data_IF_979016899200
#
_entry.id   IF_979016899200
#
_cell.length_a   1.000
_cell.length_b   1.000
_cell.length_c   1.000
_cell.angle_alpha   90.00
_cell.angle_beta   90.00
_cell.angle_gamma   90.00
#
_symmetry.space_group_name_H-M   'P 1'
#
loop_
_entity.id
_entity.type
_entity.pdbx_description
1 polymer ?
#
# COMPACT_ATOMS: atom_id res chain seq x y z
N UNK A 1 12.89 -7.05 2.91
CA UNK A 1 13.74 -6.96 3.17
C UNK A 1 13.84 -5.38 4.35
N UNK A 2 14.82 -6.08 5.39
CA UNK A 2 14.67 -4.81 6.57
C UNK A 2 15.90 -3.48 5.70
N UNK A 3 15.41 -2.43 6.22
CA UNK A 3 15.80 -1.02 6.55
C UNK A 3 17.11 -1.34 7.28
N UNK A 4 18.48 -0.67 7.25
CA UNK A 4 18.81 -0.22 8.28
C UNK A 4 18.62 0.20 9.87
N UNK A 5 17.30 0.89 9.74
CA UNK A 5 16.58 0.97 11.25
C UNK A 5 16.23 -0.07 11.72
N UNK A 6 16.41 -1.55 11.18
CA UNK A 6 15.10 -2.51 11.32
C UNK A 6 13.59 -2.53 10.43
N UNK A 7 13.05 -1.50 9.83
CA UNK A 7 11.44 -1.28 9.62
C UNK A 7 11.83 -1.70 8.45
N UNK A 8 10.77 -2.44 8.14
CA UNK A 8 10.31 -3.22 6.56
C UNK A 8 9.98 -2.50 5.55
N UNK A 9 10.95 -2.88 4.46
CA UNK A 9 10.44 -1.92 3.24
C UNK A 9 9.51 -2.42 2.52
N UNK A 10 8.52 -1.96 1.95
CA UNK A 10 7.29 -2.02 1.60
C UNK A 10 8.02 -2.76 0.15
N UNK A 11 6.67 -3.61 -0.28
CA UNK A 11 7.33 -4.78 -1.68
C UNK A 11 5.73 -4.46 -2.34
N UNK A 12 6.34 -5.01 -3.42
CA UNK A 12 5.21 -4.47 -4.30
C UNK A 12 4.67 -5.89 -5.18
N UNK A 13 4.22 -6.59 -4.96
CA UNK A 13 3.80 -8.06 -5.85
C UNK A 13 2.79 -8.12 -7.19
N UNK A 14 2.95 -8.77 -8.13
CA UNK A 14 2.49 -8.87 -9.32
C UNK A 14 2.21 -10.21 -9.75
N UNK A 15 1.47 -10.38 -10.61
CA UNK A 15 0.85 -11.37 -11.27
C UNK A 15 0.14 -10.94 -13.03
N UNK A 16 0.97 -11.44 -13.47
CA UNK A 16 -0.22 -11.30 -15.11
C UNK A 16 -0.69 -12.75 -15.29
N UNK A 17 -1.79 -12.49 -15.89
CA UNK A 17 -2.52 -13.70 -16.70
C UNK A 17 -3.42 -13.13 -17.97
N UNK A 18 -4.01 -14.34 -18.16
CA UNK A 18 -4.78 -14.23 -19.41
C UNK A 18 -6.26 -15.39 -18.69
N UNK A 19 -7.49 -14.74 -19.24
CA UNK A 19 -8.72 -15.09 -18.56
C UNK A 19 -8.73 -16.06 -20.28
N UNK A 20 -9.42 -17.15 -20.26
CA UNK A 20 -10.01 -17.86 -21.16
C UNK A 20 -10.81 -16.91 -22.39
N UNK A 21 -9.98 -16.90 -23.51
CA UNK A 21 -10.46 -16.36 -24.65
C UNK A 21 -12.28 -16.56 -24.79
N UNK A 22 -12.92 -15.62 -25.47
CA UNK A 22 -14.06 -15.90 -25.96
C UNK A 22 -15.39 -15.72 -24.84
N UNK A 23 -14.91 -16.04 -23.66
CA UNK A 23 -15.69 -16.09 -22.56
C UNK A 23 -16.31 -14.17 -22.27
N UNK A 24 -17.41 -14.30 -21.86
CA UNK A 24 -18.19 -13.15 -20.99
C UNK A 24 -18.03 -13.25 -19.79
N UNK A 25 -16.86 -12.18 -19.01
CA UNK A 25 -17.32 -11.79 -17.63
C UNK A 25 -19.10 -11.93 -16.97
N UNK A 26 -19.24 -12.99 -15.73
CA UNK A 26 -20.21 -12.61 -15.65
C UNK A 26 -20.17 -11.86 -14.30
N UNK A 27 -19.14 -12.46 -13.25
CA UNK A 27 -18.78 -11.47 -12.10
C UNK A 27 -17.69 -11.97 -11.84
N UNK A 28 -16.67 -11.14 -10.82
CA UNK A 28 -15.22 -11.05 -10.84
C UNK A 28 -15.06 -10.70 -8.82
N UNK A 29 -14.12 -11.74 -8.55
CA UNK A 29 -13.90 -11.40 -7.09
C UNK A 29 -12.60 -11.91 -6.80
N UNK A 30 -12.17 -11.05 -5.37
CA UNK A 30 -10.83 -10.67 -4.94
C UNK A 30 -10.76 -11.06 -3.99
N UNK A 31 -10.55 -12.23 -3.21
CA UNK A 31 -10.12 -12.38 -1.85
C UNK A 31 -8.84 -11.85 -1.38
N UNK A 32 -8.37 -11.12 -0.88
CA UNK A 32 -7.20 -10.87 -0.53
C UNK A 32 -7.01 -10.04 0.92
N UNK A 33 -5.60 -10.21 2.02
CA UNK A 33 -5.12 -9.93 3.06
C UNK A 33 -3.54 -9.70 2.68
N UNK A 34 -3.52 -9.31 3.69
CA UNK A 34 -2.12 -9.19 3.69
C UNK A 34 -1.12 -9.28 5.41
N UNK A 35 0.06 -9.73 5.49
CA UNK A 35 0.87 -10.26 6.83
C UNK A 35 1.15 -8.28 6.57
N UNK A 36 1.02 -7.65 6.82
CA UNK A 36 1.02 -6.23 7.05
C UNK A 36 -0.21 -5.05 6.59
N UNK A 37 -0.33 -4.21 5.82
CA UNK A 37 -1.22 -3.36 5.22
C UNK A 37 -1.29 -3.93 3.80
N UNK A 38 -2.34 -3.48 2.95
CA UNK A 38 -2.14 -3.95 1.45
C UNK A 38 -2.88 -2.31 0.37
N UNK A 39 -2.76 -2.28 -0.83
CA UNK A 39 -2.98 -1.40 -1.50
C UNK A 39 -3.01 -2.12 -3.08
N UNK A 40 -4.17 -3.26 -3.32
CA UNK A 40 -4.64 -4.06 -4.67
C UNK A 40 -5.07 -2.96 -5.65
N UNK A 41 -4.73 -3.62 -6.89
CA UNK A 41 -4.97 -2.86 -8.19
C UNK A 41 -4.80 -3.78 -9.02
N UNK A 42 -5.73 -3.81 -10.52
CA UNK A 42 -6.28 -4.62 -11.13
C UNK A 42 -5.93 -3.74 -12.93
N UNK A 43 -4.78 -4.02 -13.36
CA UNK A 43 -5.13 -3.35 -14.61
C UNK A 43 -4.78 -1.66 -14.59
N UNK A 44 -4.07 -1.33 -13.29
CA UNK A 44 -3.49 0.12 -12.90
C UNK A 44 -5.00 1.05 -12.29
N UNK A 45 -6.10 -0.07 -11.65
CA UNK A 45 -6.62 0.90 -11.35
C UNK A 45 -7.16 -0.05 -9.86
N UNK A 46 -6.99 0.73 -8.97
CA UNK A 46 -7.42 0.56 -7.45
C UNK A 46 -8.77 -0.30 -7.57
N UNK A 47 -8.14 -1.45 -6.71
CA UNK A 47 -9.54 -2.70 -6.20
C UNK A 47 -10.37 -2.09 -5.12
N UNK A 48 -11.16 -1.16 -4.79
CA UNK A 48 -12.11 -0.68 -3.90
C UNK A 48 -11.58 0.40 -3.12
N UNK A 49 -11.88 0.90 -2.33
CA UNK A 49 -11.60 2.14 -1.43
C UNK A 49 -11.11 1.79 -0.20
N UNK A 50 -10.78 1.19 0.24
CA UNK A 50 -10.66 0.50 1.71
C UNK A 50 -8.95 1.17 1.70
N UNK A 51 -8.81 1.79 3.00
CA UNK A 51 -7.13 2.45 3.31
C UNK A 51 -6.68 1.41 4.90
N UNK A 52 -5.41 0.79 4.33
CA UNK A 52 -5.10 0.37 5.40
C UNK A 52 -5.46 -1.06 6.20
N UNK A 53 -6.05 -1.74 5.17
CA UNK A 53 -7.07 -3.02 4.89
C UNK A 53 -5.11 -4.34 4.75
N UNK A 54 -5.56 -5.28 5.99
CA UNK A 54 -6.66 -5.72 6.46
C UNK A 54 -7.22 -4.64 7.78
N UNK A 55 -6.60 -3.68 7.95
CA UNK A 55 -6.53 -3.50 9.33
C UNK A 55 -5.90 -4.16 10.66
N UNK A 56 -6.49 -3.86 11.98
CA UNK A 56 -5.53 -4.44 13.06
C UNK A 56 -6.10 -4.90 13.35
N UNK A 57 -5.59 -6.81 13.91
CA UNK A 57 -5.99 -7.56 14.57
C UNK A 57 -5.69 -8.40 14.95
N UNK A 58 -5.74 -9.30 16.23
CA UNK A 58 -4.84 -10.13 17.08
C UNK A 58 -4.29 -11.39 16.47
N UNK A 59 -3.32 -11.00 15.42
CA UNK A 59 -3.18 -11.90 13.79
C UNK A 59 -2.59 -13.40 14.40
N UNK A 60 -2.38 -13.80 15.26
CA UNK A 60 -1.82 -15.20 15.75
C UNK A 60 -3.38 -16.04 15.87
N UNK A 61 -4.65 -15.52 16.19
CA UNK A 61 -5.56 -16.03 16.30
C UNK A 61 -6.72 -15.78 14.73
N UNK A 62 -6.85 -14.33 14.23
CA UNK A 62 -7.33 -14.53 13.46
C UNK A 62 -7.01 -12.78 12.63
N UNK A 63 -7.20 -13.08 11.21
CA UNK A 63 -6.54 -12.28 10.23
C UNK A 63 -7.54 -12.00 8.99
N UNK A 64 -8.60 -10.72 9.08
CA UNK A 64 -9.65 -10.07 8.00
C UNK A 64 -8.78 -10.35 6.83
N UNK A 65 -9.84 -11.02 5.83
CA UNK A 65 -9.73 -10.66 4.15
C UNK A 65 -10.64 -9.93 3.69
N UNK A 66 -10.23 -9.38 2.84
CA UNK A 66 -11.41 -8.31 2.16
C UNK A 66 -11.63 -9.12 1.07
N UNK A 67 -13.46 -9.03 0.20
CA UNK A 67 -14.06 -8.83 -0.60
C UNK A 67 -14.28 -8.13 -1.18
N UNK A 68 -14.18 -7.87 -2.94
CA UNK A 68 -14.21 -6.67 -3.63
C UNK A 68 -14.73 -7.70 -5.25
N UNK A 69 -15.28 -6.82 -5.56
CA UNK A 69 -16.34 -7.33 -6.84
C UNK A 69 -15.47 -6.18 -8.03
N UNK A 70 -15.02 -6.65 -8.84
CA UNK A 70 -14.40 -5.69 -10.08
C UNK A 70 -14.56 -5.92 -11.51
N UNK A 71 -15.69 -6.89 -11.72
CA UNK A 71 -15.58 -7.27 -13.66
C UNK A 71 -15.44 -6.27 -14.53
N UNK A 72 -16.23 -5.40 -14.24
CA UNK A 72 -15.26 -4.22 -14.99
C UNK A 72 -14.12 -3.66 -15.49
N UNK A 73 -13.02 -4.22 -14.62
CA UNK A 73 -11.64 -3.38 -14.82
C UNK A 73 -10.72 -4.99 -15.54
N UNK A 74 -12.08 -5.80 -15.55
CA UNK A 74 -11.31 -6.80 -16.49
C UNK A 74 -10.98 -6.97 -18.01
N UNK A 75 -9.68 -7.33 -18.35
CA UNK A 75 -10.06 -7.40 -19.98
C UNK A 75 -10.03 -8.86 -20.15
N UNK A 76 -11.36 -8.86 -21.42
CA UNK A 76 -11.60 -10.73 -21.73
C UNK A 76 -10.58 -10.91 -23.20
N UNK A 77 -10.18 -10.16 -23.98
CA UNK A 77 -9.17 -10.18 -24.99
C UNK A 77 -7.79 -9.19 -24.49
N UNK A 78 -7.05 -10.23 -23.54
CA UNK A 78 -5.64 -10.10 -23.50
C UNK A 78 -4.95 -10.06 -22.27
N UNK A 79 -3.60 -9.88 -22.05
CA UNK A 79 -3.42 -10.30 -20.70
C UNK A 79 -4.24 -8.55 -19.42
N UNK A 80 -4.06 -9.63 -18.37
CA UNK A 80 -4.15 -8.90 -16.88
C UNK A 80 -3.49 -8.68 -16.27
N UNK A 81 -3.23 -8.11 -15.76
CA UNK A 81 -2.43 -7.56 -14.46
C UNK A 81 -2.96 -7.38 -13.10
N UNK A 82 -2.60 -7.75 -11.78
CA UNK A 82 -2.76 -7.91 -10.68
C UNK A 82 -1.77 -6.83 -10.40
N UNK A 83 -1.70 -6.26 -9.02
CA UNK A 83 -0.42 -5.69 -8.96
C UNK A 83 -0.95 -5.25 -7.35
N UNK A 84 -0.24 -5.80 -6.00
CA UNK A 84 -0.22 -5.48 -4.75
C UNK A 84 0.43 -4.91 -3.96
N UNK A 85 0.60 -3.34 -3.57
CA UNK A 85 1.33 -3.05 -2.89
C UNK A 85 1.09 -3.41 -1.36
N UNK A 86 2.38 -4.01 -0.46
CA UNK A 86 2.73 -4.29 0.94
C UNK A 86 3.17 -3.92 1.82
N UNK A 87 2.97 -3.14 2.73
CA UNK A 87 3.46 -2.22 3.93
C UNK A 87 3.56 -2.94 4.78
N UNK A 88 4.10 -2.59 5.90
CA UNK A 88 4.65 -2.90 7.90
C UNK A 88 2.84 -2.90 8.44
N UNK A 89 1.96 -2.29 8.52
CA UNK A 89 1.13 -1.57 9.10
C UNK A 89 1.09 -2.08 10.45
N UNK A 90 0.34 -2.56 11.25
CA UNK A 90 0.46 -2.76 12.55
C UNK A 90 1.44 -4.11 13.04
N UNK A 91 1.37 -5.28 12.12
CA UNK A 91 2.02 -6.22 11.72
C UNK A 91 3.23 -6.17 12.45
N UNK A 92 4.23 -5.16 11.64
CA UNK A 92 5.58 -5.03 11.52
C UNK A 92 5.89 -3.53 12.15
N UNK A 93 5.04 -2.44 11.74
CA UNK A 93 5.88 -1.59 12.60
C UNK A 93 6.07 -1.05 13.55
N UNK A 94 6.44 0.00 14.18
CA UNK A 94 6.75 0.54 15.87
C UNK A 94 5.66 0.33 16.19
N UNK A 95 5.09 -0.28 17.52
CA UNK A 95 4.45 0.05 18.69
C UNK A 95 4.38 0.59 19.81
N UNK A 96 4.61 1.59 20.03
CA UNK A 96 4.68 2.82 21.36
C UNK A 96 4.97 2.19 21.90
N UNK A 97 3.56 1.51 22.43
CA UNK A 97 2.71 0.92 23.95
C UNK A 97 3.52 -0.30 23.97
N UNK A 98 4.27 -0.85 23.52
CA UNK A 98 5.29 -1.66 23.69
C UNK A 98 7.19 -1.86 23.72
N UNK A 99 7.10 -0.61 24.65
CA UNK A 99 8.75 -0.14 24.87
C UNK A 99 9.08 0.12 22.96
N UNK A 100 8.28 0.68 21.91
CA UNK A 100 8.43 0.96 20.87
C UNK A 100 9.36 -0.08 19.87
N UNK A 101 8.61 -1.41 20.52
CA UNK A 101 9.62 -2.82 19.47
C UNK A 101 8.97 -2.35 17.86
N UNK A 102 9.13 -3.43 16.82
CA UNK A 102 8.86 -3.74 15.80
C UNK A 102 8.93 -4.86 15.80
N UNK A 103 8.22 -5.20 14.37
CA UNK A 103 7.83 -6.71 14.41
C UNK A 103 7.24 -7.48 14.84
N UNK A 104 5.84 -7.26 15.69
CA UNK A 104 5.39 -7.57 17.00
C UNK A 104 4.87 -9.11 16.39
N UNK A 105 4.22 -9.06 15.26
CA UNK A 105 3.38 -10.58 14.82
C UNK A 105 4.22 -10.63 13.07
N UNK A 106 5.29 -10.84 13.39
CA UNK A 106 6.24 -11.32 12.24
C UNK A 106 7.37 -9.84 11.56
N UNK A 107 8.21 -10.30 10.82
CA UNK A 107 9.36 -9.56 10.09
C UNK A 107 9.59 -10.08 8.97
N UNK A 108 8.38 -11.00 8.42
CA UNK A 108 8.19 -11.12 6.96
C UNK A 108 7.05 -10.49 6.26
N UNK A 109 7.18 -9.74 5.51
CA UNK A 109 5.75 -9.29 4.65
C UNK A 109 5.08 -10.53 3.48
N UNK A 110 3.96 -10.30 3.76
CA UNK A 110 3.20 -11.53 3.22
C UNK A 110 1.89 -10.99 2.44
N UNK A 111 1.66 -11.10 1.28
CA UNK A 111 0.19 -11.87 0.44
C UNK A 111 -0.61 -13.00 0.34
N UNK A 112 -2.04 -13.06 0.60
CA UNK A 112 -2.52 -13.88 0.09
C UNK A 112 -3.72 -13.22 -0.55
N UNK A 113 -3.77 -13.72 -1.45
CA UNK A 113 -4.85 -13.74 -2.72
C UNK A 113 -5.02 -14.56 -3.56
N UNK A 114 -6.79 -14.06 -3.64
CA UNK A 114 -7.56 -15.20 -4.38
C UNK A 114 -8.41 -14.64 -5.61
N UNK A 115 -8.52 -14.94 -6.89
CA UNK A 115 -9.11 -13.78 -7.86
C UNK A 115 -9.84 -15.26 -8.23
N UNK A 116 -11.73 -15.28 -8.12
CA UNK A 116 -12.26 -16.03 -8.49
C UNK A 116 -13.37 -15.33 -9.96
N UNK A 117 -13.17 -15.60 -11.42
CA UNK A 117 -13.84 -15.01 -12.31
C UNK A 117 -15.27 -16.27 -12.74
N UNK A 118 -15.99 -16.45 -12.95
CA UNK A 118 -17.75 -16.21 -13.45
C UNK A 118 -17.73 -16.27 -14.78
N UNK A 119 -18.20 -16.74 -15.69
CA UNK A 119 -18.78 -16.38 -17.18
C UNK A 119 -20.09 -16.46 -17.75
N UNK A 120 -20.20 -16.01 -18.49
CA UNK A 120 -22.24 -16.13 -18.76
C UNK A 120 -22.92 -17.12 -19.63
N UNK A 121 -21.43 -18.01 -20.14
CA UNK A 121 -21.82 -19.23 -20.41
C UNK A 121 -22.14 -20.20 -19.43
N UNK A 122 -22.65 -19.88 -18.92
CA UNK A 122 -22.66 -21.08 -17.66
C UNK A 122 -22.17 -21.62 -16.07
N UNK A 123 -21.83 -22.62 -16.02
CA UNK A 123 -21.67 -23.18 -14.46
C UNK A 123 -20.49 -23.55 -15.51
N UNK A 124 -19.88 -23.72 -16.51
CA UNK A 124 -18.73 -23.71 -17.14
C UNK A 124 -17.25 -23.06 -16.46
N UNK A 125 -16.52 -24.12 -15.64
CA UNK A 125 -15.46 -23.93 -14.40
C UNK A 125 -15.05 -22.30 -14.31
N UNK A 126 -15.61 -22.18 -13.14
CA UNK A 126 -14.68 -20.56 -12.70
C UNK A 126 -13.90 -20.58 -13.00
N UNK A 127 -12.99 -19.47 -13.20
CA UNK A 127 -11.61 -18.93 -13.68
C UNK A 127 -10.77 -18.80 -12.05
N UNK A 128 -10.11 -19.23 -11.17
CA UNK A 128 -9.93 -19.11 -10.05
C UNK A 128 -7.77 -19.21 -10.55
N UNK A 129 -7.68 -17.99 -9.57
CA UNK A 129 -6.04 -17.60 -9.40
C UNK A 129 -5.79 -16.94 -8.65
N UNK A 130 -4.68 -18.30 -7.80
CA UNK A 130 -4.32 -17.89 -6.25
C UNK A 130 -2.82 -17.31 -6.38
N UNK A 131 -2.41 -16.58 -4.99
CA UNK A 131 -0.92 -16.44 -4.30
C UNK A 131 0.00 -17.68 -4.65
N UNK A 132 0.68 -17.99 -5.60
CA UNK A 132 1.62 -19.01 -5.91
C UNK A 132 3.10 -18.91 -5.81
N UNK A 133 3.85 -19.47 -6.24
CA UNK A 133 5.06 -19.05 -6.72
C UNK A 133 5.19 -18.74 -8.29
N UNK A 134 4.37 -18.60 -8.49
CA UNK A 134 4.08 -17.70 -10.23
C UNK A 134 3.90 -16.16 -10.27
N UNK A 135 4.12 -15.81 -8.79
CA UNK A 135 3.85 -14.11 -8.53
C UNK A 135 5.18 -13.67 -8.45
N UNK A 136 5.41 -12.58 -8.58
CA UNK A 136 6.95 -11.54 -8.56
C UNK A 136 6.79 -11.01 -7.30
N UNK A 137 7.99 -10.22 -6.75
CA UNK A 137 7.62 -9.33 -6.11
C UNK A 137 9.27 -8.30 -6.56
N UNK A 138 8.84 -7.15 -5.68
CA UNK A 138 9.92 -6.37 -6.06
C UNK A 138 10.04 -5.24 -4.82
N UNK A 139 10.80 -4.59 -4.68
CA UNK A 139 10.66 -3.43 -3.54
C UNK A 139 9.84 -1.96 -4.49
N UNK A 140 9.40 -1.75 -3.40
CA UNK A 140 8.07 -0.06 -3.76
C UNK A 140 9.23 1.34 -4.09
N UNK A 141 8.84 2.17 -4.41
CA UNK A 141 9.74 3.33 -4.41
C UNK A 141 8.90 3.66 -2.90
N UNK A 142 7.95 3.14 -2.68
CA UNK A 142 8.28 3.53 -0.95
C UNK A 142 9.28 2.70 0.07
N UNK A 143 10.21 3.38 0.47
CA UNK A 143 11.02 2.82 0.90
C UNK A 143 10.99 2.56 2.55
N UNK A 144 10.34 3.50 3.12
CA UNK A 144 9.76 2.97 4.81
C UNK A 144 8.49 3.24 4.55
N UNK A 145 7.55 3.08 5.55
CA UNK A 145 6.12 3.06 5.66
C UNK A 145 5.96 2.53 7.01
N UNK A 146 5.33 3.42 7.76
CA UNK A 146 5.22 3.07 9.35
C UNK A 146 4.30 3.92 9.88
N UNK A 147 3.17 3.38 10.71
CA UNK A 147 2.00 4.22 11.62
C UNK A 147 2.60 5.47 11.78
N UNK A 148 4.25 5.22 13.11
CA UNK A 148 3.78 6.49 13.69
C UNK A 148 5.09 7.53 13.04
N UNK A 149 6.27 6.91 12.33
CA UNK A 149 7.24 7.97 12.01
C UNK A 149 6.67 8.56 9.96
N UNK A 150 5.83 8.11 9.62
CA UNK A 150 5.31 8.62 8.59
C UNK A 150 5.90 7.06 7.02
N UNK A 151 5.82 8.27 6.32
CA UNK A 151 6.50 7.73 4.85
C UNK A 151 7.60 8.20 4.19
N UNK A 152 8.15 7.23 3.80
CA UNK A 152 9.54 7.88 2.76
C UNK A 152 9.41 7.35 1.13
N UNK A 153 9.13 8.28 0.33
CA UNK A 153 9.20 7.94 -0.89
C UNK A 153 10.18 8.68 -1.78
N UNK A 154 10.68 7.68 -2.67
CA UNK A 154 11.99 7.63 -3.51
C UNK A 154 11.78 7.92 -4.11
N UNK A 155 11.32 9.03 -5.55
CA UNK A 155 11.41 8.83 -6.78
C UNK A 155 13.13 8.46 -7.51
N UNK A 156 13.96 8.74 -7.08
CA UNK A 156 15.18 8.64 -7.98
C UNK A 156 15.20 6.53 -7.86
N UNK A 157 14.45 6.08 -6.52
CA UNK A 157 14.56 4.48 -6.97
C UNK A 157 13.96 3.97 -8.53
N UNK A 158 14.79 3.15 -9.33
CA UNK A 158 14.31 3.25 -10.46
C UNK A 158 13.91 1.58 -10.38
N UNK A 159 12.71 1.39 -10.10
CA UNK A 159 11.42 0.17 -10.34
C UNK A 159 10.83 0.54 -11.78
N UNK A 160 11.48 -0.60 -12.42
CA UNK A 160 10.96 -1.23 -13.57
C UNK A 160 9.78 -1.07 -13.87
N UNK A 161 8.71 -0.43 -15.07
CA UNK A 161 6.72 -0.49 -14.63
C UNK A 161 7.11 -2.07 -14.83
N UNK A 162 5.65 -2.70 -14.22
CA UNK A 162 5.26 -3.96 -14.09
C UNK A 162 4.53 -3.75 -15.58
N UNK A 163 4.22 -4.45 -16.05
CA UNK A 163 3.64 -4.44 -17.59
C UNK A 163 2.40 -5.42 -17.73
N UNK A 164 1.45 -5.53 -18.43
CA UNK A 164 0.97 -6.41 -19.01
C UNK A 164 1.49 -7.21 -20.08
N UNK A 165 1.32 -8.83 -19.98
CA UNK A 165 1.85 -9.78 -20.84
C UNK A 165 3.00 -10.14 -21.28
N UNK A 166 4.27 -8.91 -20.31
CA UNK A 166 5.52 -9.52 -20.53
C UNK A 166 5.26 -10.72 -19.48
N UNK A 167 6.08 -11.86 -19.95
CA UNK A 167 6.64 -13.04 -19.94
C UNK A 167 7.23 -12.69 -18.51
N UNK A 168 7.32 -12.47 -17.40
CA UNK A 168 7.80 -12.76 -16.18
C UNK A 168 8.97 -12.95 -16.02
N UNK A 169 9.95 -12.82 -16.65
CA UNK A 169 11.33 -12.67 -17.37
C UNK A 169 11.99 -12.19 -15.82
N UNK A 170 12.82 -13.38 -15.19
CA UNK A 170 13.81 -12.60 -14.47
C UNK A 170 14.89 -12.27 -15.06
N UNK A 171 15.22 -11.18 -16.15
CA UNK A 171 16.06 -10.52 -16.62
C UNK A 171 16.96 -9.92 -15.61
N UNK A 172 17.71 -9.85 -15.87
CA UNK A 172 18.22 -8.79 -13.91
C UNK A 172 18.70 -7.05 -14.70
N UNK A 173 17.15 -6.28 -15.34
CA UNK A 173 17.05 -5.17 -15.65
C UNK A 173 15.90 -4.98 -15.07
N UNK A 174 14.52 -5.92 -14.53
CA UNK A 174 13.69 -5.50 -13.44
C UNK A 174 14.24 -6.13 -12.30
N UNK A 175 13.87 -5.15 -11.39
CA UNK A 175 14.40 -5.36 -9.97
C UNK A 175 13.29 -6.34 -9.29
N UNK A 176 12.95 -7.31 -10.33
CA UNK A 176 11.71 -7.99 -9.98
C UNK A 176 12.25 -9.40 -9.18
N UNK A 177 12.02 -10.15 -8.29
CA UNK A 177 11.98 -11.40 -8.06
C UNK A 177 10.98 -12.41 -7.72
N UNK A 178 11.27 -13.33 -7.49
CA UNK A 178 10.97 -14.68 -7.35
C UNK A 178 10.31 -14.79 -5.70
N UNK A 179 9.31 -14.71 -5.76
CA UNK A 179 8.12 -14.86 -4.36
C UNK A 179 8.85 -16.45 -3.61
N UNK A 180 9.17 -16.45 -2.39
CA UNK A 180 9.19 -17.24 -1.16
C UNK A 180 7.65 -17.56 -1.03
N UNK A 181 7.24 -18.90 -1.67
CA UNK A 181 5.99 -19.24 -1.16
C UNK A 181 5.84 -20.01 0.68
N UNK A 182 4.96 -19.29 1.29
CA UNK A 182 5.05 -19.75 3.02
C UNK A 182 3.75 -20.65 3.07
N UNK A 183 3.77 -21.17 4.03
CA UNK A 183 2.80 -22.11 4.78
C UNK A 183 2.25 -20.72 5.72
N UNK A 184 0.82 -21.15 5.58
CA UNK A 184 -0.54 -20.20 6.30
C UNK A 184 -1.83 -21.12 6.73
N UNK A 185 -2.21 -20.83 7.92
CA UNK A 185 -2.75 -21.37 8.82
C UNK A 185 -4.36 -20.34 8.10
N UNK A 186 -5.02 -21.40 6.80
CA UNK A 186 -6.23 -20.67 6.80
C UNK A 186 -7.07 -20.69 7.86
N UNK A 187 -7.46 -20.95 9.10
CA UNK A 187 -8.08 -21.50 9.79
C UNK A 187 -8.89 -20.16 10.95
N UNK A 188 -7.67 -19.40 10.58
CA UNK A 188 -7.20 -18.40 11.08
C UNK A 188 -7.99 -17.18 10.08
N UNK A 189 -8.66 -17.32 9.06
CA UNK A 189 -9.12 -16.21 7.73
C UNK A 189 -10.70 -15.99 8.40
N UNK A 190 -10.90 -14.55 8.56
CA UNK A 190 -12.44 -14.27 9.12
C UNK A 190 -12.56 -13.13 7.82
N UNK A 191 -14.37 -12.98 7.77
CA UNK A 191 -14.72 -11.36 7.56
C UNK A 191 -14.79 -10.70 8.41
N UNK A 192 -14.65 -9.48 7.80
CA UNK A 192 -14.92 -8.28 9.10
C UNK A 192 -16.37 -8.36 9.75
N UNK A 193 -16.02 -7.77 10.57
CA UNK A 193 -17.83 -8.05 11.14
C UNK A 193 -17.72 -5.95 11.66
N UNK A 194 -17.23 -5.35 10.97
CA UNK A 194 -17.13 -4.22 11.08
C UNK A 194 -16.46 -3.17 9.85
N UNK A 195 -17.68 -2.15 9.29
CA UNK A 195 -16.74 -1.29 8.43
C UNK A 195 -15.40 -1.01 8.06
N UNK A 196 -14.82 -1.02 6.91
CA UNK A 196 -13.55 -0.92 6.84
C UNK A 196 -13.12 0.41 7.23
N UNK A 197 -11.61 1.32 6.78
CA UNK A 197 -11.75 2.44 7.03
C UNK A 197 -11.20 2.67 5.44
N UNK A 198 -11.75 4.33 5.32
CA UNK A 198 -11.44 4.61 4.38
C UNK A 198 -11.50 6.10 4.37
N UNK A 199 -11.16 6.73 2.97
CA UNK A 199 -11.52 8.18 2.96
C UNK A 199 -12.63 8.65 3.33
N UNK A 200 -13.44 9.42 3.93
CA UNK A 200 -14.52 9.78 4.19
C UNK A 200 -15.15 11.22 3.76
N UNK A 201 -13.80 11.90 4.02
CA UNK A 201 -13.82 13.49 3.43
C UNK A 201 -12.43 13.90 2.77
N UNK A 202 -12.47 14.65 2.13
CA UNK A 202 -10.91 15.48 1.59
C UNK A 202 -10.91 17.19 2.18
N UNK A 203 -10.09 17.55 3.16
CA UNK A 203 -10.40 18.72 3.62
C UNK A 203 -9.25 19.79 2.82
N UNK A 204 -9.76 20.81 2.70
CA UNK A 204 -8.73 22.30 1.85
C UNK A 204 -7.56 22.65 3.06
N UNK A 205 -6.96 23.09 2.77
CA UNK A 205 -6.06 23.95 4.16
C UNK A 205 -7.15 25.36 4.31
N UNK A 206 -7.01 26.07 5.09
CA UNK A 206 -7.62 27.34 5.76
C UNK A 206 -7.02 28.29 5.70
N UNK A 207 -5.64 28.35 5.61
CA UNK A 207 -4.00 29.12 5.82
C UNK A 207 -3.01 28.65 5.63
N UNK A 208 -2.32 28.96 5.03
CA UNK A 208 -0.78 28.84 4.73
C UNK A 208 0.08 30.38 5.14
N UNK A 209 0.93 30.26 5.43
CA UNK A 209 1.54 31.04 6.73
C UNK A 209 2.84 30.62 6.59
N UNK A 210 4.20 31.60 7.40
CA UNK A 210 5.52 31.32 7.75
C UNK A 210 5.45 31.56 9.29
N UNK A 211 6.00 30.28 9.51
CA UNK A 211 6.32 30.23 11.37
C UNK A 211 7.50 31.09 11.64
N UNK A 212 7.72 31.39 13.31
CA UNK A 212 8.45 32.19 13.77
C UNK A 212 10.16 32.01 12.76
N UNK A 213 10.72 31.05 12.61
CA UNK A 213 11.95 30.57 11.86
C UNK A 213 11.62 30.38 10.08
N UNK A 214 10.23 30.81 9.63
CA UNK A 214 10.76 30.80 8.33
C UNK A 214 10.14 29.88 7.58
N UNK A 215 9.36 28.90 8.37
CA UNK A 215 8.97 27.49 7.33
C UNK A 215 7.62 27.54 6.96
N UNK A 216 7.28 27.15 6.35
CA UNK A 216 5.84 26.72 5.73
C UNK A 216 4.70 25.99 6.54
N UNK A 217 4.15 26.87 7.21
CA UNK A 217 2.79 25.83 8.18
C UNK A 217 1.44 26.26 6.97
N UNK A 218 1.39 24.72 6.92
CA UNK A 218 -0.13 24.60 6.38
C UNK A 218 -1.71 24.48 7.46
N UNK A 219 -2.42 25.43 7.91
CA UNK A 219 -3.40 24.99 8.38
C UNK A 219 -4.85 24.50 7.98
N UNK A 220 -5.15 23.35 8.38
CA UNK A 220 -6.50 23.26 7.93
C UNK A 220 -8.00 23.63 8.86
N UNK A 221 -7.67 23.98 9.54
CA UNK A 221 -8.91 24.75 10.40
C UNK A 221 -9.49 23.93 11.45
N UNK A 222 -8.94 22.49 11.33
CA UNK A 222 -9.20 21.45 11.94
C UNK A 222 -8.44 20.51 12.37
N UNK A 223 -8.16 19.88 13.54
CA UNK A 223 -7.43 18.49 14.11
C UNK A 223 -8.23 17.67 13.71
N UNK A 224 -7.88 16.34 12.27
CA UNK A 224 -8.16 15.82 11.60
C UNK A 224 -6.94 14.20 11.82
N UNK A 225 -7.63 13.25 11.42
CA UNK A 225 -6.94 11.93 11.20
C UNK A 225 -6.92 11.63 9.56
N UNK A 226 -5.36 11.62 9.18
CA UNK A 226 -5.55 11.01 7.91
C UNK A 226 -4.44 11.33 7.55
N UNK A 227 -4.04 11.47 5.65
CA UNK A 227 -2.88 12.18 5.21
C UNK A 227 -3.26 13.21 4.32
N UNK A 228 -1.67 13.94 4.02
CA UNK A 228 -1.96 14.95 2.53
C UNK A 228 -1.75 14.37 1.17
N UNK A 229 -3.01 14.92 0.77
CA UNK A 229 -2.93 14.53 -0.77
C UNK A 229 -2.05 15.78 -1.50
N UNK A 230 -0.95 15.47 -2.20
CA UNK A 230 -0.73 16.36 -3.10
C UNK A 230 -0.81 16.12 -4.49
N UNK A 231 -1.56 17.42 -4.88
CA UNK A 231 -1.81 17.22 -6.66
C UNK A 231 -0.21 17.09 -7.61
N UNK A 232 0.41 17.68 -7.57
CA UNK A 232 1.83 18.31 -8.06
C UNK A 232 2.41 18.69 -7.59
N UNK A 233 3.72 17.99 -7.55
CA UNK A 233 4.89 18.37 -6.51
C UNK A 233 6.20 18.55 -7.62
N UNK A 234 6.46 19.48 -8.21
CA UNK A 234 8.36 19.07 -9.14
C UNK A 234 8.90 20.28 -8.01
N UNK A 235 10.14 19.57 -7.44
CA UNK A 235 11.65 19.93 -7.52
C UNK A 235 12.69 19.21 -8.39
N UNK A 236 13.93 19.94 -7.88
CA UNK A 236 15.17 19.37 -8.53
C UNK A 236 15.29 17.96 -8.66
N UNK A 237 16.01 17.29 -9.05
CA UNK A 237 16.68 15.98 -8.45
C UNK A 237 17.24 15.94 -7.04
N UNK A 238 17.19 15.01 -6.53
CA UNK A 238 17.84 15.17 -4.66
C UNK A 238 17.50 16.05 -3.72
N UNK A 239 16.23 16.77 -4.53
CA UNK A 239 15.28 17.75 -3.24
C UNK A 239 14.60 16.85 -3.00
N UNK A 240 14.76 16.93 -0.80
CA UNK A 240 14.19 16.50 -0.16
C UNK A 240 13.09 17.18 0.41
N UNK A 241 11.62 17.09 -0.22
CA UNK A 241 10.95 17.69 0.46
C UNK A 241 10.04 17.26 1.68
N UNK A 242 9.96 17.61 3.05
CA UNK A 242 9.16 16.66 4.74
C UNK A 242 7.76 17.07 5.00
N UNK A 243 6.73 16.96 4.99
CA UNK A 243 6.17 17.15 5.79
C UNK A 243 5.85 16.35 7.26
N UNK A 244 5.90 17.49 7.88
CA UNK A 244 5.63 17.24 9.57
C UNK A 244 4.50 17.73 10.24
N UNK A 245 3.59 16.53 10.53
CA UNK A 245 2.24 16.85 11.24
C UNK A 245 2.36 17.18 12.77
N UNK A 246 1.69 17.89 13.14
CA UNK A 246 1.36 18.52 14.18
C UNK A 246 -0.18 18.95 14.86
N UNK A 247 -0.54 18.28 15.92
CA UNK A 247 -2.14 18.91 16.38
C UNK A 247 -2.33 20.07 16.85
N UNK A 248 -1.10 21.24 17.28
CA UNK A 248 -1.01 22.47 18.25
C UNK A 248 0.24 22.71 17.52
N UNK A 249 -0.03 24.38 17.34
CA UNK A 249 1.19 24.94 17.75
C UNK A 249 1.88 25.46 18.91
N UNK A 250 3.19 25.86 19.28
CA UNK A 250 4.22 26.10 20.01
C UNK A 250 4.93 26.96 19.86
N UNK A 251 5.14 28.13 20.41
CA UNK A 251 6.00 29.54 20.25
C UNK A 251 6.18 29.39 18.68
N UNK A 252 5.43 29.77 17.99
CA UNK A 252 5.24 30.16 16.60
C UNK A 252 5.16 29.04 15.48
N UNK A 253 5.85 28.13 16.08
CA UNK A 253 6.43 26.82 15.46
C UNK A 253 5.51 25.32 15.63
N UNK A 254 5.43 24.24 14.64
CA UNK A 254 5.05 23.04 15.25
C UNK A 254 5.06 22.32 16.56
N UNK A 255 3.71 22.42 17.27
CA UNK A 255 3.80 21.54 18.20
C UNK A 255 3.99 20.22 18.55
N UNK A 256 5.50 19.72 18.04
CA UNK A 256 5.48 17.98 17.86
C UNK A 256 5.79 17.40 19.25
N UNK A 257 6.57 18.09 20.42
CA UNK A 257 6.74 17.49 21.18
C UNK A 257 5.48 16.52 22.14
N UNK A 258 4.50 16.67 22.01
CA UNK A 258 3.85 15.65 22.66
C UNK A 258 3.53 14.51 22.11
N UNK A 259 4.08 14.32 20.60
CA UNK A 259 4.25 13.01 19.64
C UNK A 259 4.97 12.03 19.98
N UNK A 260 6.17 12.14 21.16
CA UNK A 260 6.95 11.61 21.86
C UNK A 260 8.13 11.07 20.93
N UNK A 261 7.90 9.70 20.87
CA UNK A 261 8.83 9.11 19.62
C UNK A 261 8.46 9.09 18.52
N UNK A 262 6.85 9.69 18.38
CA UNK A 262 6.69 9.39 16.74
C UNK A 262 7.06 10.51 15.87
N UNK A 263 7.63 10.61 14.79
CA UNK A 263 7.92 11.74 14.09
C UNK A 263 6.84 11.83 13.21
N UNK A 264 6.05 11.62 12.91
CA UNK A 264 4.84 11.91 12.34
C UNK A 264 5.49 12.74 10.55
N UNK A 265 6.05 12.40 9.80
CA UNK A 265 6.69 12.71 8.96
C UNK A 265 6.76 12.13 7.51
N UNK A 266 6.34 12.47 6.98
CA UNK A 266 6.34 11.90 5.55
C UNK A 266 7.11 12.52 4.59
N UNK A 267 8.18 12.06 3.55
CA UNK A 267 8.94 12.57 3.01
C UNK A 267 9.13 12.17 1.63
N UNK A 268 9.49 13.40 0.87
CA UNK A 268 9.66 13.03 -0.72
C UNK A 268 10.83 13.14 -0.90
N UNK A 269 11.77 12.48 -1.98
CA UNK A 269 12.97 12.57 -2.62
C UNK A 269 12.88 12.43 -3.79
N UNK A 270 13.03 13.99 -4.68
CA UNK A 270 12.99 14.23 -5.94
C UNK A 270 13.73 14.31 -6.72
N UNK A 271 13.09 13.42 -7.91
CA UNK A 271 14.02 12.95 -9.22
C UNK A 271 14.29 13.92 -10.15
N UNK A 272 13.72 15.43 -10.43
CA UNK A 272 13.40 16.48 -11.15
C UNK A 272 12.35 16.51 -12.23
N UNK A 273 11.21 14.88 -12.19
CA UNK A 273 10.20 14.95 -12.28
C UNK A 273 9.03 15.67 -11.95
N UNK A 274 7.94 15.60 -12.61
CA UNK A 274 6.72 15.99 -11.50
C UNK A 274 6.10 14.81 -11.12
N UNK A 275 5.91 14.77 -9.65
CA UNK A 275 5.30 13.87 -9.12
C UNK A 275 3.85 14.35 -9.18
N UNK A 276 2.97 13.78 -9.77
CA UNK A 276 1.44 13.92 -9.72
C UNK A 276 0.65 12.46 -8.61
N UNK A 277 -0.79 13.16 -8.30
CA UNK A 277 -1.56 11.80 -8.06
C UNK A 277 -1.95 10.78 -8.88
#
# INVERSE_FOLDING_TARGET
>A
MKNDDGSLRPLHFSRSFELPRARSVRKARLYVTAQGCYHASINGQSVGDQCMAPGWQSYKYRMHYQVYDFEALLETNGANLITVDVAPGWFASVLAWVDGRRCLFGDELGLLAQLHVSFKDGDAKTFVLGTDGQWQCQCSRITSSEIYNGEVYDMTFESAPVTRGEAQSTNSRTNSQAVKVVSFDFAKLVSPNAPPVRVTEAVRPVSIFESASGKTIIDFGQNLFGWLQIFELRKRAGHVVRFRHAEVMENGELGVRPLRHAKATDTIICNGETLTN
#
